data_IF_352921712208
#
_entry.id   IF_352921712208
#
_cell.length_a   1.000
_cell.length_b   1.000
_cell.length_c   1.000
_cell.angle_alpha   90.00
_cell.angle_beta   90.00
_cell.angle_gamma   90.00
#
_symmetry.space_group_name_H-M   'P 1'
#
loop_
_entity.id
_entity.type
_entity.pdbx_description
1 polymer ?
#
# COMPACT_ATOMS: atom_id res chain seq x y z
N UNK A 1 8.70 -19.72 -4.12
CA UNK A 1 9.35 -19.91 -2.21
C UNK A 1 10.22 -18.82 -2.02
N UNK A 2 9.57 -17.81 -1.81
CA UNK A 2 9.83 -16.44 -0.86
C UNK A 2 10.96 -16.86 0.14
N UNK A 3 11.69 -15.79 0.50
CA UNK A 3 12.90 -16.58 1.15
C UNK A 3 12.76 -15.98 2.68
N UNK A 4 11.98 -16.06 3.31
CA UNK A 4 11.20 -15.68 4.79
C UNK A 4 10.36 -17.09 4.85
N UNK A 5 9.83 -17.98 4.70
CA UNK A 5 9.25 -19.07 4.99
C UNK A 5 10.17 -20.31 5.83
N UNK A 6 11.25 -19.98 5.25
CA UNK A 6 12.40 -20.82 5.91
C UNK A 6 12.81 -20.19 7.39
N UNK A 7 12.18 -19.05 7.88
CA UNK A 7 13.06 -19.00 9.44
C UNK A 7 12.19 -18.72 10.84
N UNK A 8 10.90 -19.08 9.90
CA UNK A 8 9.65 -19.69 10.88
C UNK A 8 9.58 -20.89 11.65
N UNK A 9 10.01 -21.36 12.51
CA UNK A 9 9.48 -22.61 13.16
C UNK A 9 7.87 -23.23 12.76
N UNK A 10 7.54 -24.72 12.47
CA UNK A 10 6.06 -25.16 12.81
C UNK A 10 5.11 -24.38 13.56
N UNK A 11 5.84 -24.34 15.23
CA UNK A 11 4.72 -23.81 15.74
C UNK A 11 4.34 -21.38 15.58
N UNK A 12 5.35 -21.14 14.98
CA UNK A 12 5.25 -20.00 14.83
C UNK A 12 4.41 -19.52 14.08
N UNK A 13 2.98 -18.76 14.57
CA UNK A 13 1.93 -17.89 14.06
C UNK A 13 1.73 -16.41 13.89
N UNK A 14 1.51 -15.73 12.85
CA UNK A 14 1.25 -14.59 12.79
C UNK A 14 -0.31 -14.66 13.07
N UNK A 15 -0.78 -13.63 14.24
CA UNK A 15 -2.07 -13.67 14.60
C UNK A 15 -2.51 -12.24 14.13
N UNK A 16 -3.81 -12.15 13.35
CA UNK A 16 -4.42 -10.73 12.86
C UNK A 16 -5.96 -10.86 13.56
N UNK A 17 -6.29 -9.54 13.84
CA UNK A 17 -7.69 -9.08 14.05
C UNK A 17 -7.85 -9.09 12.72
N UNK A 18 -9.48 -9.66 12.58
CA UNK A 18 -10.22 -9.60 11.36
C UNK A 18 -11.08 -9.54 11.46
N UNK A 19 -12.05 -8.88 10.10
CA UNK A 19 -13.49 -8.78 10.26
C UNK A 19 -14.11 -8.93 8.90
N UNK A 20 -15.26 -10.16 9.07
CA UNK A 20 -16.40 -10.55 7.89
C UNK A 20 -17.40 -9.35 7.72
N UNK A 21 -17.95 -9.19 6.46
CA UNK A 21 -18.97 -8.65 6.45
C UNK A 21 -19.86 -9.53 5.82
N UNK A 22 -20.97 -9.78 5.75
CA UNK A 22 -22.17 -10.28 5.51
C UNK A 22 -22.87 -9.32 4.62
N UNK A 23 -22.58 -8.85 3.37
CA UNK A 23 -24.03 -8.00 2.81
C UNK A 23 -25.26 -8.55 2.48
N UNK A 24 -25.69 -9.48 3.01
CA UNK A 24 -26.87 -10.15 2.59
C UNK A 24 -28.01 -9.53 4.15
N UNK A 25 -27.31 -9.98 4.79
CA UNK A 25 -27.10 -9.58 6.56
C UNK A 25 -27.29 -8.37 7.46
N UNK A 26 -25.96 -7.57 6.30
CA UNK A 26 -25.74 -6.68 7.54
C UNK A 26 -25.04 -7.03 9.02
N UNK A 27 -24.62 -8.62 8.70
CA UNK A 27 -23.54 -8.90 10.05
C UNK A 27 -22.43 -8.98 9.89
N UNK A 28 -21.74 -8.16 11.15
CA UNK A 28 -20.47 -8.04 11.24
C UNK A 28 -19.61 -9.34 12.24
N UNK A 29 -18.80 -9.95 11.90
CA UNK A 29 -18.12 -10.84 12.82
C UNK A 29 -16.67 -10.08 12.82
N UNK A 30 -16.36 -10.70 13.75
CA UNK A 30 -15.02 -10.45 14.51
C UNK A 30 -14.39 -11.90 14.64
N UNK A 31 -12.96 -12.21 13.86
CA UNK A 31 -11.81 -13.11 14.11
C UNK A 31 -10.99 -12.60 14.47
N UNK A 32 -10.05 -13.69 14.68
CA UNK A 32 -8.56 -13.67 14.85
C UNK A 32 -8.48 -14.77 13.82
N UNK A 33 -7.41 -14.66 12.92
CA UNK A 33 -6.75 -15.50 12.11
C UNK A 33 -5.64 -15.55 12.72
N UNK A 34 -4.82 -16.91 12.58
CA UNK A 34 -3.62 -17.36 12.72
C UNK A 34 -2.94 -17.92 11.56
N UNK A 35 -2.32 -17.57 10.72
CA UNK A 35 -1.37 -17.83 9.63
C UNK A 35 0.37 -18.11 10.11
N UNK A 36 0.22 -19.36 9.72
CA UNK A 36 1.53 -20.05 9.85
C UNK A 36 2.47 -20.23 8.89
N UNK A 37 3.43 -19.40 8.83
CA UNK A 37 4.53 -19.02 7.13
C UNK A 37 5.28 -20.34 7.21
N UNK A 38 5.29 -21.26 8.15
CA UNK A 38 6.57 -22.49 7.66
C UNK A 38 6.06 -23.69 6.65
N UNK A 39 4.36 -23.94 6.86
CA UNK A 39 3.62 -24.56 5.89
C UNK A 39 2.64 -23.74 5.02
N UNK A 40 2.29 -22.86 5.29
CA UNK A 40 1.40 -22.22 4.59
C UNK A 40 -0.17 -22.49 4.85
N UNK A 41 -0.52 -22.92 6.16
CA UNK A 41 -1.42 -22.96 6.72
C UNK A 41 -2.56 -21.53 7.59
N UNK A 42 -3.53 -21.81 7.85
CA UNK A 42 -4.34 -20.72 8.49
C UNK A 42 -5.28 -21.28 9.31
N UNK A 43 -5.79 -21.00 10.41
CA UNK A 43 -6.70 -20.96 11.32
C UNK A 43 -7.78 -19.37 11.98
N UNK A 44 -8.87 -20.17 12.23
CA UNK A 44 -9.51 -18.95 12.71
C UNK A 44 -10.57 -19.38 13.71
N UNK A 45 -10.19 -18.07 14.80
CA UNK A 45 -11.30 -18.00 15.78
C UNK A 45 -12.48 -17.55 15.43
N UNK A 46 -13.62 -17.52 16.27
CA UNK A 46 -14.80 -16.09 16.50
C UNK A 46 -14.57 -15.99 17.35
N UNK A 47 -14.26 -14.52 17.56
CA UNK A 47 -14.16 -14.01 18.98
C UNK A 47 -15.33 -13.59 19.91
N UNK A 48 -16.56 -13.21 19.25
CA UNK A 48 -17.53 -13.24 19.18
C UNK A 48 -18.42 -14.72 19.97
N UNK A 49 -18.27 -15.60 19.22
CA UNK A 49 -18.60 -16.80 20.39
C UNK A 49 -17.48 -17.58 21.00
N UNK A 50 -16.06 -17.52 21.09
CA UNK A 50 -15.12 -17.55 21.39
C UNK A 50 -15.38 -19.22 21.23
N UNK A 51 -14.77 -19.65 20.02
CA UNK A 51 -14.98 -21.19 19.49
C UNK A 51 -13.81 -20.87 18.35
N UNK A 52 -13.48 -21.85 18.36
CA UNK A 52 -12.79 -22.08 16.52
C UNK A 52 -14.13 -22.23 15.13
N UNK A 53 -13.53 -20.93 13.81
CA UNK A 53 -14.40 -21.22 13.50
C UNK A 53 -14.06 -21.93 11.79
N UNK A 54 -12.58 -21.99 11.90
CA UNK A 54 -12.14 -22.80 11.13
C UNK A 54 -10.57 -23.42 11.35
N UNK A 55 -10.60 -25.04 11.53
CA UNK A 55 -9.68 -25.60 11.81
C UNK A 55 -8.29 -25.27 10.84
N UNK A 56 -6.67 -25.28 11.50
CA UNK A 56 -5.71 -25.34 10.57
C UNK A 56 -5.99 -25.64 9.50
N UNK A 57 -6.30 -25.17 7.97
CA UNK A 57 -6.14 -26.02 6.94
C UNK A 57 -4.71 -25.04 6.00
N UNK A 58 -4.46 -26.29 4.87
CA UNK A 58 -3.36 -25.54 3.95
C UNK A 58 -4.43 -24.50 2.71
N UNK A 59 -3.67 -23.52 2.46
CA UNK A 59 -4.20 -22.15 1.99
C UNK A 59 -3.40 -22.61 0.57
N UNK A 60 -3.86 -23.16 -1.01
CA UNK A 60 -2.92 -22.39 -2.32
C UNK A 60 -2.80 -21.46 -2.60
N UNK A 61 -4.11 -20.55 -1.97
CA UNK A 61 -4.54 -19.40 -3.31
C UNK A 61 -4.04 -18.03 -2.28
N UNK A 62 -2.98 -18.46 -1.09
CA UNK A 62 -2.50 -17.06 -0.14
C UNK A 62 -0.98 -17.55 0.27
N UNK A 63 -0.36 -16.30 -0.02
CA UNK A 63 1.21 -16.18 0.63
C UNK A 63 1.05 -15.69 1.68
N UNK A 64 2.33 -15.72 2.52
CA UNK A 64 3.00 -14.52 3.09
C UNK A 64 2.60 -13.37 2.85
N UNK A 65 2.87 -12.90 1.59
CA UNK A 65 2.50 -11.60 0.94
C UNK A 65 1.32 -10.67 1.73
N UNK A 66 0.70 -11.69 1.33
CA UNK A 66 -0.61 -11.08 1.62
C UNK A 66 -1.66 -10.76 2.97
N UNK A 67 -0.34 -11.13 3.95
CA UNK A 67 -0.84 -10.95 5.48
C UNK A 67 -0.07 -9.89 5.84
N UNK A 68 -0.66 -8.82 6.17
CA UNK A 68 -0.29 -7.24 6.39
C UNK A 68 -1.86 -7.24 7.03
N UNK A 69 -2.04 -6.15 7.88
CA UNK A 69 -3.05 -4.94 8.22
C UNK A 69 -3.27 -4.09 6.92
N UNK A 70 -4.66 -4.37 6.94
CA UNK A 70 -5.37 -3.37 5.54
C UNK A 70 -5.82 -4.31 4.80
N UNK A 71 -4.94 -5.27 4.01
CA UNK A 71 -5.36 -6.32 3.21
C UNK A 71 -6.41 -7.27 3.41
N UNK A 72 -7.07 -7.43 2.08
CA UNK A 72 -8.60 -8.55 2.32
C UNK A 72 -8.20 -9.83 1.94
N UNK A 73 -8.15 -10.73 2.39
CA UNK A 73 -8.03 -12.26 1.93
C UNK A 73 -8.93 -13.02 2.12
N UNK A 74 -8.95 -13.68 0.93
CA UNK A 74 -9.85 -14.75 0.52
C UNK A 74 -9.80 -16.42 1.26
N UNK A 75 -10.81 -16.78 2.28
CA UNK A 75 -10.86 -18.08 2.68
C UNK A 75 -12.55 -18.64 2.40
N UNK A 76 -11.99 -19.96 1.60
CA UNK A 76 -13.70 -20.41 1.12
C UNK A 76 -14.44 -19.68 0.69
N UNK A 77 -14.18 -19.09 -0.10
CA UNK A 77 -14.90 -17.34 -1.07
C UNK A 77 -15.20 -16.37 -0.18
N UNK A 78 -15.29 -16.55 1.40
CA UNK A 78 -15.49 -15.35 2.16
C UNK A 78 -14.38 -14.30 1.87
N UNK A 79 -14.28 -12.94 1.64
CA UNK A 79 -13.33 -11.90 1.73
C UNK A 79 -13.33 -11.70 3.55
N UNK A 80 -12.27 -11.36 3.78
CA UNK A 80 -11.91 -11.05 5.48
C UNK A 80 -11.04 -10.25 5.46
N UNK A 81 -11.44 -9.47 5.96
CA UNK A 81 -10.53 -8.28 5.92
C UNK A 81 -9.79 -8.20 7.25
N UNK A 82 -7.66 -7.99 6.98
CA UNK A 82 -7.18 -7.84 8.61
C UNK A 82 -7.51 -6.41 8.77
N UNK A 83 -7.98 -6.27 10.05
CA UNK A 83 -7.95 -4.76 10.32
C UNK A 83 -6.89 -4.33 11.53
N UNK A 84 -6.48 -5.41 12.37
CA UNK A 84 -5.12 -5.01 13.01
C UNK A 84 -4.70 -6.60 13.71
N UNK A 85 -3.39 -6.13 14.36
CA UNK A 85 -2.48 -7.24 14.67
C UNK A 85 -2.95 -7.88 16.25
N UNK A 86 -3.72 -9.10 16.11
CA UNK A 86 -3.82 -9.89 17.46
C UNK A 86 -2.93 -9.94 18.30
N UNK A 87 -1.08 -9.48 18.35
CA UNK A 87 -0.17 -9.42 19.29
C UNK A 87 1.05 -9.06 18.70
N UNK A 88 1.90 -8.36 19.95
CA UNK A 88 3.11 -7.80 19.57
C UNK A 88 3.69 -8.67 18.47
N UNK A 89 3.77 -9.38 18.48
CA UNK A 89 5.21 -10.41 18.05
C UNK A 89 5.26 -9.81 16.65
N UNK A 90 3.55 -10.36 16.26
CA UNK A 90 3.42 -10.17 14.64
C UNK A 90 3.48 -8.63 14.34
N UNK A 91 3.14 -7.94 15.07
CA UNK A 91 3.02 -6.28 14.48
C UNK A 91 4.50 -5.78 14.39
N UNK A 92 5.55 -6.26 15.37
CA UNK A 92 7.16 -6.18 15.34
C UNK A 92 7.47 -7.03 13.44
N UNK A 93 7.10 -8.20 13.77
CA UNK A 93 7.63 -9.24 12.37
C UNK A 93 7.51 -8.13 11.18
N UNK A 94 5.98 -7.66 11.08
CA UNK A 94 5.06 -7.74 9.56
C UNK A 94 5.16 -6.19 9.14
N UNK A 95 4.70 -5.15 10.29
CA UNK A 95 5.66 -3.99 10.45
C UNK A 95 6.63 -3.66 9.48
N UNK A 96 7.52 -3.91 10.18
CA UNK A 96 8.99 -3.69 9.70
C UNK A 96 9.04 -4.33 7.86
N UNK A 97 8.44 -5.46 7.68
CA UNK A 97 8.39 -5.87 6.14
C UNK A 97 6.92 -5.37 5.34
N UNK A 98 5.85 -5.00 5.70
CA UNK A 98 4.54 -4.33 4.97
C UNK A 98 4.59 -2.96 5.49
N UNK A 99 5.30 -2.25 5.35
CA UNK A 99 5.14 -0.86 5.40
C UNK A 99 4.20 -0.47 4.16
N UNK A 100 3.54 0.97 4.61
CA UNK A 100 2.85 1.42 3.72
C UNK A 100 3.41 2.80 3.13
N UNK A 101 2.76 3.14 2.06
CA UNK A 101 3.69 4.23 1.26
C UNK A 101 2.27 4.79 0.58
N UNK A 102 1.85 5.79 0.60
CA UNK A 102 0.90 6.53 -0.40
C UNK A 102 1.28 7.45 -1.87
N UNK A 103 0.95 7.10 -2.63
CA UNK A 103 1.69 7.90 -4.25
C UNK A 103 0.29 7.97 -4.81
N UNK A 104 0.89 9.36 -5.74
CA UNK A 104 -0.08 9.64 -6.51
C UNK A 104 0.65 10.44 -7.52
N UNK A 105 -0.20 10.14 -8.45
CA UNK A 105 0.82 10.56 -10.27
C UNK A 105 -0.21 11.56 -11.01
N UNK A 106 0.22 12.38 -11.06
CA UNK A 106 -0.66 13.74 -11.69
C UNK A 106 -0.56 13.50 -12.97
N UNK A 107 -1.86 14.42 -13.95
CA UNK A 107 -2.46 14.11 -15.13
C UNK A 107 -0.81 14.54 -16.53
N UNK A 108 0.44 14.61 -15.95
CA UNK A 108 1.45 14.68 -17.22
C UNK A 108 1.45 12.70 -17.63
N UNK A 109 1.61 12.10 -16.45
CA UNK A 109 2.22 10.86 -16.67
C UNK A 109 0.78 9.81 -16.81
N UNK A 110 -0.59 9.97 -17.17
CA UNK A 110 -1.64 9.29 -17.03
C UNK A 110 -1.48 8.88 -18.71
N UNK A 111 -1.04 8.99 -19.52
CA UNK A 111 -0.94 8.51 -20.80
C UNK A 111 0.12 7.43 -20.41
N UNK A 112 0.89 7.16 -19.35
CA UNK A 112 2.07 6.15 -19.28
C UNK A 112 1.82 5.02 -18.19
N UNK A 113 0.20 5.27 -17.57
CA UNK A 113 0.00 4.72 -16.32
C UNK A 113 0.76 3.37 -16.48
N UNK A 114 0.20 2.50 -17.50
CA UNK A 114 0.80 0.81 -17.76
C UNK A 114 2.11 0.63 -17.27
N UNK A 115 2.67 1.43 -17.74
CA UNK A 115 4.48 1.37 -17.80
C UNK A 115 4.55 1.21 -16.85
N UNK A 116 4.33 2.74 -15.73
CA UNK A 116 4.54 3.48 -14.44
C UNK A 116 4.32 1.86 -13.65
N UNK A 117 2.47 1.41 -14.07
CA UNK A 117 2.36 0.46 -12.66
C UNK A 117 3.10 -1.25 -12.72
N UNK A 118 3.67 -1.24 -14.06
CA UNK A 118 4.66 -2.43 -14.54
C UNK A 118 5.37 -2.15 -13.74
N UNK A 119 6.68 -1.35 -13.48
CA UNK A 119 7.35 -0.76 -12.92
C UNK A 119 7.34 -0.90 -11.68
N UNK A 120 6.65 -0.04 -11.24
CA UNK A 120 5.95 -0.38 -9.39
C UNK A 120 6.26 -1.71 -8.77
N UNK A 121 5.59 -2.23 -9.64
CA UNK A 121 5.16 -4.06 -9.56
C UNK A 121 6.96 -4.84 -9.35
N UNK A 122 7.68 -4.48 -10.24
CA UNK A 122 8.83 -4.98 -10.86
C UNK A 122 9.52 -4.42 -9.47
N UNK A 123 9.22 -3.38 -8.49
CA UNK A 123 10.13 -3.04 -7.79
C UNK A 123 9.77 -3.62 -6.82
N UNK A 124 8.96 -4.89 -6.68
CA UNK A 124 8.06 -4.93 -5.86
C UNK A 124 7.22 -4.70 -4.82
N UNK A 125 6.78 -3.38 -5.47
CA UNK A 125 5.49 -3.13 -4.48
C UNK A 125 4.61 -3.46 -4.64
N UNK A 126 3.23 -4.15 -3.68
CA UNK A 126 2.08 -4.25 -3.87
C UNK A 126 1.48 -3.77 -3.65
N UNK A 127 0.38 -3.33 -4.93
CA UNK A 127 -0.71 -1.75 -4.80
C UNK A 127 -2.20 -2.93 -4.21
N UNK A 128 -2.02 -2.45 -3.06
CA UNK A 128 -3.02 -2.55 -1.99
C UNK A 128 -4.70 -1.82 -2.35
N UNK A 129 -4.48 -0.73 -2.74
CA UNK A 129 -5.47 0.40 -3.52
C UNK A 129 -4.74 1.26 -4.33
N UNK A 130 -6.07 1.33 -5.32
CA UNK A 130 -6.03 2.69 -6.29
C UNK A 130 -7.43 3.13 -6.53
N UNK A 131 -7.20 4.18 -6.81
CA UNK A 131 -8.34 4.99 -7.39
C UNK A 131 -7.38 6.14 -8.24
N UNK A 132 -8.50 6.14 -9.20
CA UNK A 132 -8.84 7.50 -10.40
C UNK A 132 -9.29 8.09 -9.70
N UNK A 133 -9.28 9.76 -10.05
CA UNK A 133 -10.15 10.62 -9.40
C UNK A 133 -9.87 11.70 -10.38
N UNK A 134 -10.46 13.33 -9.86
CA UNK A 134 -10.37 14.20 -10.69
C UNK A 134 -10.49 15.63 -9.49
N UNK A 135 -9.58 15.86 -8.91
CA UNK A 135 -9.43 16.69 -7.61
C UNK A 135 -9.86 18.34 -8.30
N UNK A 136 -10.59 18.45 -7.10
CA UNK A 136 -11.07 20.09 -6.95
C UNK A 136 -10.29 21.16 -6.22
N UNK A 137 -10.29 22.71 -6.66
CA UNK A 137 -9.10 23.54 -6.15
C UNK A 137 -9.18 23.17 -4.28
N UNK A 138 -9.82 22.96 -4.06
CA UNK A 138 -10.83 23.13 -2.60
C UNK A 138 -9.94 21.89 -2.16
N UNK A 139 -10.18 20.34 -2.79
CA UNK A 139 -9.57 19.39 -2.19
C UNK A 139 -7.85 19.54 -2.48
N UNK A 140 -7.63 19.88 -3.42
CA UNK A 140 -6.26 20.19 -3.89
C UNK A 140 -5.31 20.59 -3.25
N UNK A 141 -5.98 22.06 -2.04
CA UNK A 141 -5.22 22.97 -1.60
C UNK A 141 -5.66 22.03 -0.04
N UNK A 142 -6.45 21.14 0.32
CA UNK A 142 -6.44 20.58 1.57
C UNK A 142 -5.50 19.48 1.67
N UNK A 143 -5.39 18.63 0.73
CA UNK A 143 -4.18 17.79 0.21
C UNK A 143 -2.71 18.39 0.42
N UNK A 144 -2.66 19.25 -0.44
CA UNK A 144 -0.98 20.28 -0.10
C UNK A 144 -0.80 21.26 1.04
N UNK A 145 -1.61 20.86 1.93
CA UNK A 145 -1.64 22.05 3.01
C UNK A 145 -0.70 21.96 3.51
N UNK A 146 0.06 21.01 3.68
CA UNK A 146 1.66 21.18 4.19
C UNK A 146 2.92 21.67 3.84
N UNK A 147 2.42 22.07 1.92
CA UNK A 147 3.43 22.89 1.25
C UNK A 147 3.01 24.25 1.21
N UNK A 148 2.06 24.60 1.95
CA UNK A 148 1.28 26.38 2.39
C UNK A 148 2.99 27.08 2.53
N UNK A 149 2.98 28.25 1.67
CA UNK A 149 4.70 28.71 1.45
C UNK A 149 5.32 28.81 0.19
N UNK A 150 5.11 27.54 -0.06
CA UNK A 150 6.27 26.95 -1.75
C UNK A 150 5.51 27.50 -2.76
N UNK A 151 6.72 28.50 -3.30
CA UNK A 151 5.78 29.79 -4.55
C UNK A 151 5.93 28.45 -5.99
N UNK A 152 5.97 27.43 -5.86
CA UNK A 152 5.64 26.37 -7.04
C UNK A 152 4.18 25.70 -6.22
N UNK A 153 3.58 26.23 -5.30
CA UNK A 153 2.29 25.51 -4.70
C UNK A 153 1.11 26.03 -5.78
N UNK A 154 1.16 27.13 -6.41
CA UNK A 154 -0.16 27.92 -7.67
C UNK A 154 0.04 26.93 -8.37
N UNK A 155 1.39 26.75 -8.87
CA UNK A 155 1.50 25.78 -10.61
C UNK A 155 1.37 24.44 -10.26
N UNK A 156 1.76 23.50 -8.96
CA UNK A 156 1.11 22.38 -8.63
C UNK A 156 -0.54 22.32 -8.27
N UNK A 157 -1.14 23.10 -8.29
CA UNK A 157 -2.37 23.24 -7.95
C UNK A 157 -3.05 23.03 -8.96
N UNK A 158 -2.96 24.41 -10.20
CA UNK A 158 -3.01 24.13 -11.73
C UNK A 158 -3.01 23.45 -12.11
N UNK A 159 -1.87 22.46 -12.23
CA UNK A 159 -1.67 20.84 -12.92
C UNK A 159 -2.40 20.03 -12.43
N UNK A 160 -2.59 20.07 -11.30
CA UNK A 160 -3.21 18.79 -10.28
C UNK A 160 -4.69 18.75 -10.74
N UNK A 161 -5.22 19.85 -10.74
CA UNK A 161 -6.61 19.81 -10.72
C UNK A 161 -7.17 20.04 -12.57
N UNK A 162 -5.92 20.02 -13.61
CA UNK A 162 -5.96 20.59 -14.79
C UNK A 162 -6.49 18.87 -15.89
N UNK A 163 -6.46 18.04 -14.94
CA UNK A 163 -7.47 16.44 -15.18
C UNK A 163 -7.17 15.39 -14.19
N UNK A 164 -7.26 14.19 -14.71
CA UNK A 164 -7.31 12.89 -13.72
C UNK A 164 -6.06 12.90 -13.04
N UNK A 165 -6.10 12.07 -11.86
CA UNK A 165 -5.25 11.92 -11.05
C UNK A 165 -5.18 10.44 -10.58
N UNK A 166 -3.86 9.58 -10.30
CA UNK A 166 -4.12 8.29 -9.67
C UNK A 166 -3.60 8.11 -8.20
N UNK A 167 -4.33 8.07 -7.10
CA UNK A 167 -3.71 7.77 -6.19
C UNK A 167 -3.63 6.50 -5.82
N UNK A 168 -2.68 5.80 -4.98
CA UNK A 168 -2.47 4.27 -4.86
C UNK A 168 -1.78 4.47 -3.42
N UNK A 169 -2.30 3.07 -2.83
CA UNK A 169 -1.70 2.81 -1.40
C UNK A 169 -1.08 1.73 -1.68
N UNK A 170 0.83 1.77 -1.77
CA UNK A 170 1.97 0.63 -1.94
C UNK A 170 2.35 0.24 -0.91
N UNK A 171 2.60 -0.97 -1.00
CA UNK A 171 3.01 -2.21 0.12
C UNK A 171 3.95 -2.56 0.05
N UNK A 172 4.98 -2.93 0.79
CA UNK A 172 6.34 -3.43 0.68
C UNK A 172 6.83 -2.92 1.99
N UNK A 173 8.73 -3.70 1.99
CA UNK A 173 9.78 -3.63 2.19
C UNK A 173 10.20 -1.90 2.49
N UNK A 174 10.31 -1.63 3.81
CA UNK A 174 11.07 -0.13 3.53
C UNK A 174 10.39 1.32 2.30
N UNK A 175 8.97 0.68 2.45
CA UNK A 175 8.23 0.97 1.07
C UNK A 175 8.18 2.78 1.17
N UNK A 176 8.35 3.74 1.73
CA UNK A 176 8.33 5.07 2.02
C UNK A 176 9.58 5.05 1.29
N UNK A 177 10.77 4.97 2.00
CA UNK A 177 11.73 5.12 1.11
C UNK A 177 12.34 4.82 0.24
N UNK A 178 11.74 3.98 -0.20
CA UNK A 178 12.13 3.07 -1.79
C UNK A 178 11.13 4.05 -2.74
N UNK A 179 10.28 4.10 -2.39
CA UNK A 179 9.24 4.96 -3.24
C UNK A 179 9.73 6.71 -3.83
N UNK A 180 10.65 6.98 -2.57
CA UNK A 180 11.43 8.53 -3.02
C UNK A 180 12.72 8.24 -3.52
N UNK A 181 12.90 6.98 -3.76
CA UNK A 181 14.15 6.24 -4.20
C UNK A 181 13.66 6.42 -5.98
N UNK A 182 12.62 5.60 -6.06
CA UNK A 182 12.71 5.17 -7.18
C UNK A 182 11.62 6.36 -8.25
N UNK A 183 11.48 7.49 -7.10
CA UNK A 183 10.78 8.41 -8.05
C UNK A 183 12.06 9.81 -8.29
N UNK A 184 12.55 9.15 -7.35
CA UNK A 184 14.09 10.38 -7.52
C UNK A 184 14.38 11.50 -7.21
N UNK A 185 14.96 12.79 -7.41
CA UNK A 185 15.07 13.83 -7.14
C UNK A 185 13.79 14.71 -7.47
N UNK A 186 12.80 15.59 -6.92
CA UNK A 186 11.69 16.51 -7.03
C UNK A 186 11.90 17.22 -8.42
N UNK A 187 13.38 18.19 -8.91
CA UNK A 187 13.18 18.57 -10.20
C UNK A 187 13.62 17.30 -11.33
N UNK A 188 13.05 17.00 -12.31
CA UNK A 188 13.30 16.51 -13.40
C UNK A 188 14.51 16.62 -13.88
N UNK A 189 14.77 17.64 -14.17
CA UNK A 189 16.13 18.01 -14.28
C UNK A 189 17.14 18.09 -14.24
N UNK A 190 16.98 17.46 -12.43
CA UNK A 190 18.05 17.30 -11.93
C UNK A 190 18.22 16.03 -11.86
N UNK A 191 17.09 15.35 -11.61
CA UNK A 191 16.91 13.84 -11.89
C UNK A 191 17.62 13.21 -12.63
N UNK A 192 17.06 13.45 -14.27
CA UNK A 192 18.08 13.35 -15.58
C UNK A 192 19.36 13.55 -15.40
N UNK A 193 20.10 14.13 -14.45
CA UNK A 193 21.44 14.40 -14.28
C UNK A 193 22.13 13.18 -13.40
N UNK A 194 21.29 12.93 -12.30
CA UNK A 194 21.83 12.27 -10.76
C UNK A 194 21.24 11.07 -10.91
N UNK A 195 20.27 10.68 -11.35
CA UNK A 195 19.55 9.41 -11.67
C UNK A 195 18.42 9.28 -12.59
N UNK A 196 19.10 9.05 -13.78
CA UNK A 196 18.29 9.08 -15.10
C UNK A 196 17.39 8.25 -14.95
N UNK A 197 17.25 6.68 -14.34
CA UNK A 197 16.58 6.04 -14.44
C UNK A 197 15.26 5.85 -13.71
N UNK A 198 15.49 7.31 -12.84
CA UNK A 198 14.28 7.21 -12.13
C UNK A 198 13.28 7.70 -12.26
N UNK A 199 11.93 7.56 -12.33
CA UNK A 199 10.77 7.68 -12.88
C UNK A 199 10.43 9.17 -13.05
N UNK A 200 10.99 9.76 -12.05
CA UNK A 200 11.10 11.96 -12.56
C UNK A 200 12.12 12.09 -13.58
N UNK A 201 12.91 11.32 -13.75
CA UNK A 201 14.00 11.48 -14.81
C UNK A 201 13.22 11.09 -16.06
N UNK A 202 12.15 9.77 -15.99
CA UNK A 202 12.09 9.16 -17.29
C UNK A 202 10.84 9.86 -17.90
N UNK A 203 9.34 10.21 -17.11
CA UNK A 203 8.25 11.07 -17.45
C UNK A 203 7.99 11.63 -16.99
N UNK A 204 9.00 12.38 -15.68
CA UNK A 204 8.94 14.20 -15.63
C UNK A 204 9.48 15.02 -16.83
N UNK A 205 8.17 16.24 -16.86
CA UNK A 205 8.80 16.97 -17.80
C UNK A 205 9.51 18.19 -17.22
N UNK A 206 9.17 19.56 -17.47
CA UNK A 206 10.44 20.84 -17.56
C UNK A 206 10.29 21.44 -16.28
N UNK A 207 9.67 20.80 -15.29
CA UNK A 207 9.46 21.46 -13.60
C UNK A 207 9.04 20.98 -12.89
N UNK A 208 9.28 20.68 -11.63
CA UNK A 208 8.97 20.18 -10.20
C UNK A 208 7.65 20.37 -9.75
N UNK A 209 6.88 21.44 -10.63
CA UNK A 209 5.13 21.16 -10.49
C UNK A 209 4.69 20.38 -11.72
N UNK A 210 5.27 19.50 -12.34
CA UNK A 210 4.74 18.56 -13.42
C UNK A 210 5.93 17.01 -13.47
N UNK A 211 6.41 17.32 -12.65
CA UNK A 211 7.40 16.23 -12.21
C UNK A 211 6.86 14.67 -12.18
N UNK A 212 5.40 14.28 -11.89
CA UNK A 212 4.51 13.53 -12.00
C UNK A 212 3.92 12.41 -11.04
N UNK A 213 5.25 12.32 -10.05
CA UNK A 213 4.96 11.67 -8.98
C UNK A 213 5.11 12.19 -7.96
N UNK A 214 3.91 12.03 -6.62
CA UNK A 214 4.82 12.49 -5.17
C UNK A 214 4.21 11.14 -3.97
N UNK A 215 4.71 11.33 -3.00
CA UNK A 215 4.06 10.52 -1.97
C UNK A 215 4.35 10.79 -0.50
N UNK A 216 4.35 9.90 0.36
CA UNK A 216 4.50 10.59 1.46
C UNK A 216 5.84 10.25 2.05
N UNK A 217 6.36 11.31 2.48
CA UNK A 217 7.65 11.47 3.29
C UNK A 217 7.65 10.66 4.45
N UNK A 218 6.80 10.62 5.37
CA UNK A 218 6.80 9.62 6.75
C UNK A 218 5.81 8.38 6.65
N UNK A 219 5.82 8.25 7.67
CA UNK A 219 4.60 7.23 7.84
C UNK A 219 3.26 7.38 8.55
N UNK A 220 3.50 9.07 8.95
CA UNK A 220 2.74 9.31 9.42
C UNK A 220 1.56 10.51 8.72
N UNK A 221 2.37 10.52 7.46
CA UNK A 221 1.43 11.18 6.15
C UNK A 221 0.13 9.89 5.60
N UNK A 222 0.75 8.85 5.67
CA UNK A 222 0.24 8.06 5.09
C UNK A 222 -1.16 7.28 5.68
N UNK A 223 -1.40 7.62 6.75
CA UNK A 223 -2.87 7.98 7.75
C UNK A 223 -3.60 9.00 7.70
N UNK A 224 -3.24 10.15 7.49
CA UNK A 224 -4.05 11.48 7.10
C UNK A 224 -4.48 10.75 5.32
#
# INVERSE_FOLDING_TARGET
MTARAKDFDYRDKLSFVAEWHDYNSGYHKNFVVNYYPSDNTLDIFDKDLDRLYLKRTTMDSLDYNDMYVGNTIRVYGRQIKLTDYADCKTKSIVSKTKERTFAILTPCVIDKLGEIITQIQEHGFHINRMRMCILNRREALEFYEDRRGDSSLPFLLEHVISGPVVAMELVGKDAVSRWAELMGPSDPIEARRTQPESLRAVYGRDSSATSGFHGSHSANDVNR
#
